data_IF_224900446797
#
_entry.id   IF_224900446797
#
_cell.length_a   1.000
_cell.length_b   1.000
_cell.length_c   1.000
_cell.angle_alpha   90.00
_cell.angle_beta   90.00
_cell.angle_gamma   90.00
#
_symmetry.space_group_name_H-M   'P 1'
#
loop_
_entity.id
_entity.type
_entity.pdbx_description
1 polymer ?
#
# COMPACT_ATOMS: atom_id res chain seq x y z
N UNK A 1 13.44 22.78 16.07
CA UNK A 1 12.18 23.17 14.90
C UNK A 1 11.70 21.30 14.11
N UNK A 2 10.68 20.68 14.63
CA UNK A 2 10.53 19.55 15.11
C UNK A 2 9.51 19.13 13.84
N UNK A 3 10.56 19.31 12.09
CA UNK A 3 9.40 18.58 11.53
C UNK A 3 9.23 17.12 11.85
N UNK A 4 8.19 16.24 12.47
CA UNK A 4 7.87 15.31 12.37
C UNK A 4 6.14 15.26 12.21
N UNK A 5 5.87 15.69 11.64
CA UNK A 5 4.61 15.12 10.18
C UNK A 5 4.91 13.63 10.02
N UNK A 6 5.09 13.14 10.44
CA UNK A 6 5.23 11.62 10.32
C UNK A 6 3.82 11.22 10.38
N UNK A 7 2.88 11.04 9.77
CA UNK A 7 1.48 10.85 9.55
C UNK A 7 1.11 9.33 10.03
N UNK A 8 1.32 8.92 11.32
CA UNK A 8 1.08 7.33 11.41
C UNK A 8 -0.50 7.26 11.05
N UNK A 9 -0.52 6.35 9.87
CA UNK A 9 -1.26 5.59 9.45
C UNK A 9 -1.59 3.94 10.03
N UNK A 10 -2.86 3.92 10.22
CA UNK A 10 -3.54 2.44 9.91
C UNK A 10 -3.33 1.93 8.70
N UNK A 11 -3.04 0.48 8.72
CA UNK A 11 -2.93 -0.21 7.41
C UNK A 11 -4.37 -0.50 7.19
N UNK A 12 -5.41 -0.63 6.17
CA UNK A 12 -6.57 -0.80 5.93
C UNK A 12 -6.45 -2.55 5.81
N UNK A 13 -5.47 -2.88 5.08
CA UNK A 13 -5.24 -3.97 5.15
C UNK A 13 -5.19 -5.07 6.29
N UNK A 14 -3.89 -5.13 7.31
CA UNK A 14 -3.43 -5.43 8.28
C UNK A 14 -3.70 -4.88 9.81
N UNK A 15 -4.89 -3.74 9.25
CA UNK A 15 -5.06 -2.93 10.50
C UNK A 15 -3.54 -2.41 11.24
N UNK A 16 -2.35 -2.32 10.77
CA UNK A 16 -1.43 -2.67 11.67
C UNK A 16 -0.90 -0.55 11.75
N UNK A 17 -0.87 -0.21 12.31
CA UNK A 17 0.15 1.39 12.16
C UNK A 17 1.58 1.37 11.80
N UNK A 18 1.48 2.09 10.83
CA UNK A 18 3.07 2.14 10.13
C UNK A 18 2.94 3.62 9.83
N UNK A 19 4.20 4.43 9.49
CA UNK A 19 4.33 5.72 9.23
C UNK A 19 4.40 5.50 8.09
N UNK A 20 2.96 6.53 7.29
CA UNK A 20 3.11 6.55 5.91
C UNK A 20 3.93 8.85 5.42
N UNK A 21 5.09 7.89 4.73
CA UNK A 21 5.53 8.91 4.54
C UNK A 21 4.82 9.46 3.09
N UNK A 22 3.77 9.23 2.79
CA UNK A 22 3.02 9.72 1.21
C UNK A 22 3.44 11.11 1.04
N UNK A 23 3.46 11.97 2.01
CA UNK A 23 3.97 13.26 1.68
C UNK A 23 5.41 13.94 1.10
N UNK A 24 6.31 12.38 1.42
CA UNK A 24 7.45 12.46 0.51
C UNK A 24 7.73 11.36 0.53
N UNK A 25 7.07 10.94 -0.91
CA UNK A 25 6.68 9.14 -1.60
C UNK A 25 8.00 9.27 -1.93
N UNK A 26 9.32 9.88 -2.45
CA UNK A 26 10.06 9.30 -2.57
C UNK A 26 11.39 8.98 -1.19
N UNK A 27 10.56 8.90 0.00
CA UNK A 27 11.34 8.44 0.91
C UNK A 27 9.89 7.37 1.23
N UNK A 28 9.83 7.04 0.84
CA UNK A 28 8.15 5.89 1.20
C UNK A 28 9.10 4.62 0.68
N UNK A 29 9.37 3.66 1.68
CA UNK A 29 9.74 2.33 0.88
C UNK A 29 8.63 1.95 0.45
N UNK A 30 7.30 2.09 0.19
CA UNK A 30 6.20 2.38 -1.46
C UNK A 30 7.00 1.77 -2.35
N UNK A 31 7.73 2.62 -2.59
CA UNK A 31 8.35 3.40 -4.10
C UNK A 31 8.92 2.21 -4.51
N UNK A 32 9.78 1.38 -2.89
CA UNK A 32 10.83 0.15 -3.71
C UNK A 32 10.22 -0.55 -3.69
N UNK A 33 9.61 -0.85 -3.40
CA UNK A 33 8.48 -2.13 -3.99
C UNK A 33 7.47 -1.65 -5.72
N UNK A 34 8.02 -3.12 -6.24
CA UNK A 34 7.59 -2.50 -7.73
C UNK A 34 6.28 -3.50 -8.04
N UNK A 35 4.88 -2.85 -7.50
CA UNK A 35 3.83 -3.03 -8.09
C UNK A 35 3.51 -2.73 -9.63
N UNK A 36 3.02 -4.14 -10.67
CA UNK A 36 2.33 -3.03 -11.61
C UNK A 36 1.55 -2.33 -11.71
N UNK A 37 0.82 -1.68 -12.73
CA UNK A 37 -0.37 -0.54 -12.70
C UNK A 37 -1.43 -1.39 -12.39
N UNK A 38 -1.33 -2.94 -13.08
CA UNK A 38 -3.10 -3.42 -12.38
C UNK A 38 -3.27 -3.72 -10.93
N UNK A 39 -2.30 -3.75 -10.08
CA UNK A 39 -2.09 -4.28 -8.89
C UNK A 39 -2.34 -3.12 -8.04
N UNK A 40 -1.87 -1.60 -8.39
CA UNK A 40 -2.05 -0.58 -7.82
C UNK A 40 -3.27 -0.04 -8.13
N UNK A 41 -3.80 -0.44 -9.43
CA UNK A 41 -5.15 0.10 -9.47
C UNK A 41 -6.22 0.13 -8.61
N UNK A 42 -5.98 -1.93 -8.73
CA UNK A 42 -6.81 -2.40 -7.73
C UNK A 42 -6.81 -2.02 -5.96
N UNK A 43 -5.42 -1.90 -5.84
CA UNK A 43 -5.75 -1.08 -4.36
C UNK A 43 -6.30 0.02 -4.49
N UNK A 44 -6.04 0.69 -5.17
CA UNK A 44 -6.80 1.91 -5.27
C UNK A 44 -8.21 2.32 -4.92
N UNK A 45 -8.87 0.91 -5.82
CA UNK A 45 -10.41 0.67 -6.28
C UNK A 45 -10.83 0.00 -4.63
N UNK A 46 -10.06 -0.45 -3.83
CA UNK A 46 -10.27 -2.18 -2.40
C UNK A 46 -10.03 -1.30 -1.36
N UNK A 47 -9.04 -0.44 -1.26
CA UNK A 47 -8.47 0.70 -0.05
C UNK A 47 -8.34 1.98 -0.31
N UNK A 48 -8.88 2.33 0.16
CA UNK A 48 -9.15 4.47 -0.01
C UNK A 48 -8.09 5.01 0.71
N UNK A 49 -6.97 4.67 0.67
CA UNK A 49 -5.86 4.74 2.05
C UNK A 49 -4.43 4.12 1.89
N UNK A 50 -3.04 4.46 2.60
CA UNK A 50 -2.13 3.75 1.92
C UNK A 50 -1.96 2.32 2.41
N UNK A 51 -0.77 1.28 2.06
CA UNK A 51 -0.72 0.16 2.75
C UNK A 51 0.55 0.26 3.24
N UNK A 52 1.02 -0.58 4.71
CA UNK A 52 2.50 -0.77 4.52
C UNK A 52 3.56 -0.81 3.79
N UNK A 53 4.53 -1.12 3.99
CA UNK A 53 5.22 -1.73 3.03
C UNK A 53 5.48 -3.26 2.76
N UNK A 54 5.15 -3.70 4.00
CA UNK A 54 4.76 -5.53 4.29
C UNK A 54 3.95 -5.57 3.73
N UNK A 55 2.52 -5.22 3.67
CA UNK A 55 1.60 -5.30 2.67
C UNK A 55 1.44 -5.34 1.13
N UNK A 56 2.52 -4.16 0.90
CA UNK A 56 2.99 -4.18 -0.40
C UNK A 56 4.21 -4.92 -1.36
N UNK A 57 5.09 -5.24 -0.33
CA UNK A 57 5.61 -6.40 -0.72
C UNK A 57 5.09 -7.74 -0.54
N UNK A 58 3.65 -7.99 0.72
CA UNK A 58 2.83 -9.65 -0.24
C UNK A 58 2.89 -8.95 -1.16
N UNK A 59 2.17 -8.37 -1.84
CA UNK A 59 1.07 -8.20 -2.76
C UNK A 59 1.93 -7.70 -4.30
N UNK A 60 3.03 -7.76 -4.49
CA UNK A 60 4.24 -7.77 -4.99
C UNK A 60 4.50 -9.57 -5.51
N UNK A 61 4.95 -10.04 -4.10
CA UNK A 61 5.18 -11.57 -4.33
C UNK A 61 4.20 -11.86 -4.02
N UNK A 62 2.72 -11.88 -4.44
CA UNK A 62 1.16 -12.61 -4.08
C UNK A 62 0.88 -12.39 -5.68
N UNK A 63 1.85 -12.34 -6.77
CA UNK A 63 1.47 -12.02 -8.15
C UNK A 63 0.37 -12.53 -8.75
N UNK A 64 -0.95 -12.75 -8.06
CA UNK A 64 -1.98 -13.16 -8.70
C UNK A 64 -3.51 -12.25 -8.13
N UNK A 65 -3.37 -11.33 -8.18
CA UNK A 65 -4.54 -10.09 -8.70
C UNK A 65 -5.34 -11.17 -9.86
N UNK A 66 -5.31 -12.05 -10.03
CA UNK A 66 -6.18 -13.10 -10.75
C UNK A 66 -7.48 -13.84 -10.42
N UNK A 67 -7.11 -14.34 -9.10
CA UNK A 67 -8.55 -14.47 -8.31
C UNK A 67 -9.08 -14.19 -7.52
N UNK A 68 -9.01 -12.55 -7.21
CA UNK A 68 -9.85 -11.77 -6.79
C UNK A 68 -10.88 -11.04 -8.06
N UNK A 69 -10.64 -10.89 -9.01
CA UNK A 69 -11.39 -10.53 -10.45
C UNK A 69 -12.33 -11.48 -10.44
N UNK A 70 -12.08 -12.60 -10.46
CA UNK A 70 -13.09 -13.66 -10.91
C UNK A 70 -13.83 -14.13 -9.43
N UNK A 71 -14.03 -13.76 -8.30
CA UNK A 71 -15.22 -13.55 -7.60
C UNK A 71 -15.38 -12.28 -7.01
N UNK A 72 -15.88 -11.62 -7.96
CA UNK A 72 -16.55 -9.89 -7.41
C UNK A 72 -17.94 -9.90 -7.91
N UNK A 73 -19.01 -10.45 -8.04
CA UNK A 73 -20.50 -9.93 -8.22
C UNK A 73 -20.89 -8.28 -8.23
#
# INVERSE_FOLDING_TARGET
MTDQKHEAKTCPRCAREFVCKANRIHQCGCMEVRLSRETVDHIRQTYDGCLCVACLALLESSTDVRLDALRWP
#
